data_IF_582554365100
#
_entry.id   IF_582554365100
#
_cell.length_a   1.000
_cell.length_b   1.000
_cell.length_c   1.000
_cell.angle_alpha   90.00
_cell.angle_beta   90.00
_cell.angle_gamma   90.00
#
_symmetry.space_group_name_H-M   'P 1'
#
loop_
_entity.id
_entity.type
_entity.pdbx_description
1 polymer ?
#
# COMPACT_ATOMS: atom_id res chain seq x y z
N UNK A 1 22.76 -24.92 -16.03
CA UNK A 1 24.42 -24.59 -16.20
C UNK A 1 24.91 -23.28 -15.27
N UNK A 2 24.19 -22.55 -15.46
CA UNK A 2 24.41 -20.68 -14.69
C UNK A 2 23.98 -20.88 -13.58
N UNK A 3 22.90 -21.58 -12.57
CA UNK A 3 22.47 -21.71 -11.19
C UNK A 3 23.30 -22.66 -10.53
N UNK A 4 23.92 -23.73 -11.02
CA UNK A 4 25.19 -24.09 -10.29
C UNK A 4 26.67 -23.46 -10.33
N UNK A 5 26.89 -23.16 -11.38
CA UNK A 5 27.52 -22.07 -10.82
C UNK A 5 27.76 -20.75 -9.85
N UNK A 6 26.38 -20.40 -9.96
CA UNK A 6 25.89 -19.07 -8.82
C UNK A 6 25.89 -19.87 -7.57
N UNK A 7 25.56 -21.20 -7.24
CA UNK A 7 25.81 -21.80 -5.72
C UNK A 7 27.65 -21.94 -5.71
N UNK A 8 28.17 -21.44 -6.35
CA UNK A 8 30.08 -21.94 -5.98
C UNK A 8 30.12 -20.25 -5.50
N UNK A 9 29.64 -19.04 -5.88
CA UNK A 9 30.30 -18.14 -5.97
C UNK A 9 29.76 -17.77 -4.20
N UNK A 10 31.27 -17.24 -3.95
CA UNK A 10 30.79 -17.00 -2.33
C UNK A 10 30.50 -15.64 -1.74
N UNK A 11 29.87 -14.98 -2.48
CA UNK A 11 28.51 -14.26 -2.23
C UNK A 11 27.54 -14.69 -1.97
N UNK A 12 26.99 -15.45 -2.87
CA UNK A 12 25.69 -16.05 -3.05
C UNK A 12 25.76 -17.36 -1.59
N UNK A 13 27.03 -17.93 -1.18
CA UNK A 13 27.27 -18.92 -0.59
C UNK A 13 27.01 -18.33 0.84
N UNK A 14 27.79 -17.05 1.46
CA UNK A 14 27.26 -16.02 2.35
C UNK A 14 25.74 -15.55 2.29
N UNK A 15 25.53 -15.51 1.05
CA UNK A 15 23.85 -14.86 1.52
C UNK A 15 23.22 -16.09 1.66
N UNK A 16 23.36 -17.34 1.29
CA UNK A 16 21.91 -18.00 1.58
C UNK A 16 22.33 -18.84 2.98
N UNK A 17 23.52 -18.92 3.56
CA UNK A 17 23.92 -19.21 4.74
C UNK A 17 23.27 -18.72 5.85
N UNK A 18 23.02 -17.11 5.42
CA UNK A 18 21.78 -16.37 6.36
C UNK A 18 20.74 -17.31 6.38
N UNK A 19 19.79 -17.39 5.14
CA UNK A 19 18.87 -18.34 5.34
C UNK A 19 18.72 -19.48 6.05
N UNK A 20 20.05 -20.42 6.08
CA UNK A 20 19.92 -21.36 6.49
C UNK A 20 20.17 -21.71 7.92
N UNK A 21 20.85 -20.37 8.25
CA UNK A 21 20.96 -20.52 9.99
C UNK A 21 20.19 -19.83 10.30
N UNK A 22 19.06 -19.20 10.14
CA UNK A 22 17.47 -18.71 10.19
C UNK A 22 17.71 -17.20 10.88
N UNK A 23 19.07 -16.35 10.41
CA UNK A 23 19.40 -15.26 10.28
C UNK A 23 18.04 -14.31 9.63
N UNK A 24 18.17 -14.78 8.38
CA UNK A 24 16.61 -14.03 8.13
C UNK A 24 15.71 -15.40 6.97
N UNK A 25 13.96 -14.75 7.33
CA UNK A 25 13.65 -15.85 6.59
C UNK A 25 12.98 -15.17 5.33
N UNK A 26 12.88 -13.56 5.20
CA UNK A 26 12.56 -13.27 3.84
C UNK A 26 13.77 -11.74 3.63
N UNK A 27 14.23 -10.96 2.43
CA UNK A 27 14.81 -9.74 2.66
C UNK A 27 13.31 -8.91 2.41
N UNK A 28 13.30 -7.90 3.56
CA UNK A 28 12.84 -7.17 3.49
C UNK A 28 13.61 -5.85 3.25
N UNK A 29 12.96 -5.00 2.49
CA UNK A 29 13.90 -3.75 1.56
C UNK A 29 13.58 -2.45 3.25
N UNK A 30 14.63 -1.95 3.23
CA UNK A 30 14.24 -0.82 3.97
C UNK A 30 14.42 0.54 2.64
N UNK A 31 13.60 1.76 3.06
CA UNK A 31 13.19 2.94 2.69
C UNK A 31 14.57 4.15 2.95
N UNK A 32 14.75 4.55 2.63
CA UNK A 32 15.64 5.86 2.24
C UNK A 32 14.74 7.24 1.46
N UNK A 33 14.64 8.06 1.93
CA UNK A 33 13.84 9.32 0.55
C UNK A 33 14.91 9.60 -0.12
N UNK A 34 16.21 9.37 0.23
CA UNK A 34 16.82 9.93 -1.14
C UNK A 34 17.47 9.18 -2.48
N UNK A 35 17.46 7.63 -1.59
CA UNK A 35 17.79 7.11 -2.79
C UNK A 35 17.21 5.75 -2.92
N UNK A 36 16.07 5.52 -2.03
CA UNK A 36 14.58 4.95 -1.84
C UNK A 36 15.21 3.60 -1.39
N UNK A 37 14.29 2.37 -1.91
CA UNK A 37 14.65 1.01 -1.32
C UNK A 37 15.97 0.73 -1.41
N UNK A 38 16.26 -0.39 -0.08
CA UNK A 38 17.37 -0.43 -0.29
C UNK A 38 17.50 -2.08 0.43
N UNK A 39 18.90 -2.71 0.55
CA UNK A 39 19.24 -4.34 1.23
C UNK A 39 20.36 -4.47 1.98
N UNK A 40 19.86 -3.25 3.01
CA UNK A 40 21.48 -2.95 4.02
C UNK A 40 22.31 -4.58 4.24
N UNK A 41 21.60 -5.55 4.40
CA UNK A 41 21.96 -6.80 4.63
C UNK A 41 23.08 -7.32 3.78
N UNK A 42 22.28 -7.48 2.42
CA UNK A 42 22.84 -7.92 0.87
C UNK A 42 23.79 -6.72 0.84
N UNK A 43 23.90 -5.54 1.23
CA UNK A 43 24.75 -4.62 0.47
C UNK A 43 26.03 -4.62 1.80
N UNK A 44 25.84 -5.24 2.97
CA UNK A 44 26.71 -5.84 3.67
C UNK A 44 28.08 -6.44 3.14
N UNK A 45 27.39 -7.33 2.13
CA UNK A 45 27.79 -9.07 1.25
C UNK A 45 28.56 -8.51 0.27
N UNK A 46 27.86 -7.74 -0.53
CA UNK A 46 28.50 -7.43 -1.75
C UNK A 46 29.36 -6.14 -2.32
N UNK A 47 29.26 -4.97 -1.45
CA UNK A 47 29.65 -4.11 -1.22
C UNK A 47 28.51 -2.26 -1.15
N UNK A 48 27.56 -2.85 -2.34
CA UNK A 48 27.13 -1.35 -2.63
C UNK A 48 25.91 -1.45 -2.80
N UNK A 49 25.23 -0.02 -2.95
CA UNK A 49 23.51 -0.63 -3.62
C UNK A 49 23.88 -1.44 -5.21
N UNK A 50 24.43 -0.08 -5.92
CA UNK A 50 23.77 -0.92 -7.70
C UNK A 50 24.79 -2.71 -7.82
N UNK A 51 26.06 -2.72 -6.83
CA UNK A 51 26.04 -4.72 -6.87
C UNK A 51 25.02 -5.24 -6.35
N UNK A 52 24.30 -4.69 -5.52
CA UNK A 52 23.17 -5.98 -4.98
C UNK A 52 21.98 -5.73 -5.82
N UNK A 53 21.49 -4.89 -6.11
CA UNK A 53 20.44 -4.91 -7.86
C UNK A 53 20.84 -6.13 -8.80
N UNK A 54 22.44 -5.83 -9.25
CA UNK A 54 22.70 -6.65 -10.40
C UNK A 54 22.67 -8.75 -9.70
N UNK A 55 23.60 -8.57 -8.07
CA UNK A 55 23.46 -9.98 -7.33
C UNK A 55 21.94 -10.10 -7.37
N UNK A 56 20.96 -9.67 -6.75
CA UNK A 56 19.70 -9.97 -6.55
C UNK A 56 19.15 -10.02 -7.74
N UNK A 57 19.28 -9.55 -9.24
CA UNK A 57 18.39 -9.78 -10.75
C UNK A 57 19.37 -11.14 -10.99
N UNK A 58 20.34 -11.51 -10.73
CA UNK A 58 21.25 -12.92 -11.36
C UNK A 58 20.47 -14.23 -10.81
N UNK A 59 20.33 -14.00 -9.23
CA UNK A 59 19.80 -15.34 -8.26
C UNK A 59 18.17 -15.27 -8.28
N UNK A 60 17.51 -14.27 -9.07
CA UNK A 60 16.39 -14.28 -9.18
C UNK A 60 16.06 -14.71 -10.32
N UNK A 61 17.28 -14.48 -12.21
CA UNK A 61 16.76 -15.02 -12.92
C UNK A 61 17.13 -16.57 -13.02
N UNK A 62 18.26 -17.02 -12.37
CA UNK A 62 18.59 -18.47 -11.94
C UNK A 62 17.39 -19.34 -11.27
N UNK A 63 16.52 -18.19 -10.37
CA UNK A 63 15.50 -19.30 -9.71
C UNK A 63 16.06 -19.45 -8.77
N UNK A 64 17.16 -18.94 -7.95
CA UNK A 64 17.46 -18.98 -6.65
C UNK A 64 16.31 -18.51 -5.65
N UNK A 65 16.17 -17.40 -5.92
CA UNK A 65 15.09 -16.67 -5.02
C UNK A 65 13.95 -16.14 -6.01
N UNK A 66 12.66 -15.96 -5.13
CA UNK A 66 11.67 -15.19 -5.59
C UNK A 66 11.18 -13.54 -5.37
N UNK A 67 11.14 -12.83 -6.50
CA UNK A 67 10.55 -11.57 -6.08
C UNK A 67 9.12 -11.43 -5.08
N UNK A 68 8.56 -10.73 -4.80
CA UNK A 68 7.21 -10.46 -4.28
C UNK A 68 7.28 -8.47 -4.34
N UNK A 69 6.11 -7.91 -4.86
CA UNK A 69 6.31 -6.92 -4.42
C UNK A 69 6.03 -6.51 -2.78
N UNK A 70 6.80 -5.72 -2.81
CA UNK A 70 6.90 -4.52 -1.20
C UNK A 70 6.03 -3.70 -1.42
N UNK A 71 6.12 -2.40 -2.08
CA UNK A 71 5.77 -1.25 -2.31
C UNK A 71 5.69 -0.62 -3.34
N UNK A 72 4.64 0.52 -3.30
CA UNK A 72 4.49 1.15 -4.44
C UNK A 72 4.97 2.60 -4.74
N UNK A 73 5.81 3.22 -4.92
CA UNK A 73 6.81 4.82 -4.55
C UNK A 73 5.57 5.55 -5.80
N UNK A 74 5.45 6.55 -5.49
CA UNK A 74 4.86 7.99 -6.61
C UNK A 74 6.29 8.56 -6.59
N UNK A 75 7.01 8.89 -7.17
CA UNK A 75 8.24 9.94 -8.56
C UNK A 75 7.24 10.83 -9.06
N UNK A 76 8.11 11.77 -8.60
CA UNK A 76 7.87 12.90 -10.21
C UNK A 76 8.33 12.78 -11.69
N UNK A 77 7.78 12.31 -12.21
CA UNK A 77 7.94 12.28 -13.83
C UNK A 77 9.32 13.58 -14.02
N UNK A 78 9.47 14.43 -13.47
CA UNK A 78 10.35 15.80 -13.59
C UNK A 78 11.79 15.76 -13.23
N UNK A 79 11.69 15.31 -12.31
CA UNK A 79 12.99 15.26 -11.51
C UNK A 79 13.52 13.87 -10.39
N UNK A 80 12.57 12.94 -10.88
CA UNK A 80 12.81 11.87 -9.92
C UNK A 80 12.65 11.60 -8.21
N UNK A 81 12.40 12.91 -8.04
CA UNK A 81 12.31 12.72 -6.65
C UNK A 81 10.82 12.11 -5.66
N UNK A 82 11.62 11.24 -4.97
CA UNK A 82 10.00 10.62 -3.94
C UNK A 82 9.37 11.53 -2.95
N UNK A 83 10.06 12.93 -2.99
CA UNK A 83 8.98 14.02 -2.10
C UNK A 83 8.20 14.50 -2.80
N UNK A 84 7.00 13.72 -2.72
CA UNK A 84 5.76 13.96 -3.92
C UNK A 84 4.66 14.81 -2.71
N UNK A 85 3.63 15.19 -2.80
CA UNK A 85 2.49 15.72 -2.55
C UNK A 85 1.55 15.11 -3.44
N UNK A 86 0.30 13.88 -2.97
CA UNK A 86 -0.22 13.82 -3.63
C UNK A 86 -1.77 13.88 -2.77
N UNK A 87 -2.59 14.71 -4.26
CA UNK A 87 -4.09 14.77 -3.87
C UNK A 87 -4.97 14.02 -4.82
N UNK A 88 -5.78 13.08 -3.85
CA UNK A 88 -6.58 12.51 -4.50
C UNK A 88 -7.94 13.23 -3.90
N UNK A 89 -8.68 13.52 -5.34
CA UNK A 89 -9.25 13.97 -6.25
C UNK A 89 -11.02 13.37 -6.75
N UNK A 90 -11.62 14.01 -6.61
CA UNK A 90 -13.38 13.32 -7.08
C UNK A 90 -13.02 13.51 -8.89
N UNK A 91 -13.28 12.27 -9.02
CA UNK A 91 -12.86 12.36 -10.83
C UNK A 91 -13.82 13.45 -11.24
N UNK A 92 -15.30 13.91 -10.71
CA UNK A 92 -16.12 14.63 -11.63
C UNK A 92 -15.98 16.03 -11.02
N UNK A 93 -15.87 15.70 -9.80
CA UNK A 93 -15.87 17.62 -9.85
C UNK A 93 -14.27 17.83 -9.50
N UNK A 94 -13.02 17.28 -9.25
CA UNK A 94 -12.24 17.44 -9.02
C UNK A 94 -11.85 18.35 -7.58
N UNK A 95 -12.84 17.86 -6.76
CA UNK A 95 -12.66 18.43 -5.21
C UNK A 95 -11.63 17.69 -4.91
N UNK A 96 -10.84 18.07 -3.59
CA UNK A 96 -9.73 17.16 -3.23
C UNK A 96 -10.55 17.01 -1.49
N UNK A 97 -11.55 17.91 -1.08
CA UNK A 97 -12.86 18.15 -0.16
C UNK A 97 -13.55 16.66 -0.39
N UNK A 98 -13.46 15.52 -0.21
CA UNK A 98 -13.38 14.28 0.20
C UNK A 98 -14.15 13.88 1.34
N UNK A 99 -15.25 13.69 1.63
CA UNK A 99 -15.40 12.87 2.87
C UNK A 99 -16.24 11.73 2.58
N UNK A 100 -16.20 10.89 3.53
CA UNK A 100 -17.14 9.46 3.63
C UNK A 100 -18.52 9.66 4.25
N UNK A 101 -19.27 9.32 3.51
CA UNK A 101 -20.74 9.46 4.42
C UNK A 101 -21.28 8.47 3.94
N UNK A 102 -22.51 8.03 5.35
CA UNK A 102 -23.16 6.86 4.51
C UNK A 102 -25.10 7.49 4.18
N UNK A 103 -25.33 6.76 3.13
CA UNK A 103 -26.69 7.46 2.84
C UNK A 103 -28.06 6.81 3.45
N UNK A 104 -28.57 7.13 3.79
CA UNK A 104 -30.02 6.74 4.39
C UNK A 104 -30.94 7.39 3.77
N UNK A 105 -31.99 6.14 3.46
CA UNK A 105 -33.03 5.70 2.81
C UNK A 105 -34.29 5.44 3.89
N UNK A 106 -35.25 6.65 4.22
CA UNK A 106 -36.53 7.04 4.99
C UNK A 106 -37.30 5.61 4.55
N UNK A 107 -37.12 4.30 4.56
CA UNK A 107 -37.96 3.25 4.46
C UNK A 107 -39.93 3.40 4.19
N UNK A 108 -40.45 4.70 4.88
CA UNK A 108 -42.03 5.17 5.10
C UNK A 108 -41.81 6.32 3.43
N UNK A 109 -40.76 7.06 3.48
CA UNK A 109 -41.35 8.03 2.62
C UNK A 109 -40.27 7.91 1.12
N UNK A 110 -39.93 7.01 1.67
CA UNK A 110 -38.32 6.96 0.08
C UNK A 110 -37.24 8.26 0.07
N UNK A 111 -37.45 8.98 0.87
CA UNK A 111 -36.08 10.13 0.89
C UNK A 111 -35.22 9.41 1.25
N UNK A 112 -34.19 10.12 0.40
CA UNK A 112 -32.59 9.12 0.41
C UNK A 112 -31.88 10.58 0.39
N UNK A 113 -30.77 10.56 1.25
CA UNK A 113 -29.86 11.59 1.75
C UNK A 113 -28.83 11.31 2.42
N UNK A 114 -27.64 11.93 2.67
CA UNK A 114 -26.64 11.68 3.79
C UNK A 114 -27.11 11.57 4.74
N UNK A 115 -26.22 11.10 5.73
CA UNK A 115 -27.10 10.36 7.29
C UNK A 115 -27.04 12.05 8.17
N UNK A 116 -25.87 12.75 7.56
CA UNK A 116 -25.63 14.35 8.52
C UNK A 116 -26.89 15.06 8.28
N UNK A 117 -27.75 14.68 7.15
CA UNK A 117 -29.05 15.69 7.02
C UNK A 117 -30.14 14.99 8.06
N UNK A 118 -29.95 13.95 8.22
CA UNK A 118 -31.16 13.44 8.93
C UNK A 118 -30.68 13.86 10.78
N UNK A 119 -29.42 13.72 11.15
CA UNK A 119 -29.04 14.14 12.55
C UNK A 119 -29.80 15.20 13.08
N UNK A 120 -30.73 15.81 13.76
CA UNK A 120 -31.07 16.87 14.62
C UNK A 120 -30.99 16.41 15.94
N UNK A 121 -30.29 16.75 16.88
CA UNK A 121 -30.39 17.17 18.55
C UNK A 121 -30.19 15.47 18.57
N UNK A 122 -28.99 14.71 18.06
CA UNK A 122 -28.94 13.34 18.86
C UNK A 122 -29.71 12.15 17.99
N UNK A 123 -30.95 12.69 17.46
CA UNK A 123 -31.85 11.93 17.26
C UNK A 123 -31.70 11.71 15.00
N UNK A 124 -32.32 10.51 14.68
CA UNK A 124 -32.38 10.77 13.34
C UNK A 124 -33.90 10.93 12.82
N UNK A 125 -33.91 12.39 12.08
CA UNK A 125 -35.76 12.48 11.76
C UNK A 125 -35.64 13.13 10.51
N UNK A 126 -35.96 12.34 9.31
CA UNK A 126 -36.14 12.34 7.94
C UNK A 126 -36.34 13.87 7.79
N UNK A 127 -35.46 14.35 6.70
CA UNK A 127 -35.71 15.91 6.25
C UNK A 127 -37.19 16.48 5.55
N UNK A 128 -37.75 15.18 4.65
CA UNK A 128 -38.83 15.26 3.78
C UNK A 128 -39.65 15.28 4.82
N UNK A 129 -40.23 14.72 5.73
CA UNK A 129 -41.33 14.34 6.26
C UNK A 129 -41.20 14.66 8.10
N UNK A 130 -40.74 15.01 8.39
CA UNK A 130 -39.86 15.42 9.64
C UNK A 130 -40.28 13.84 11.13
N UNK A 131 -40.37 12.96 10.50
CA UNK A 131 -40.62 11.64 11.22
C UNK A 131 -39.13 11.02 11.56
N UNK A 132 -39.36 10.80 13.12
CA UNK A 132 -38.06 10.57 13.90
C UNK A 132 -37.62 8.82 13.07
N UNK A 133 -36.67 8.61 13.44
CA UNK A 133 -36.15 7.23 12.49
C UNK A 133 -35.66 6.74 13.61
N UNK A 134 -36.10 5.60 14.44
CA UNK A 134 -35.92 4.91 15.61
C UNK A 134 -34.84 3.43 15.48
N UNK A 135 -35.41 2.49 14.33
CA UNK A 135 -34.67 1.64 14.07
C UNK A 135 -34.26 1.05 12.84
N UNK A 136 -33.17 1.06 12.57
CA UNK A 136 -32.29 0.68 11.62
C UNK A 136 -32.91 -1.07 11.01
N UNK A 137 -32.81 -1.23 9.40
CA UNK A 137 -34.07 -2.05 8.72
C UNK A 137 -35.31 -2.21 8.70
N UNK A 138 -35.71 -1.45 9.04
CA UNK A 138 -37.53 -0.88 9.96
C UNK A 138 -37.45 -0.02 9.25
N UNK A 139 -37.41 1.43 9.89
CA UNK A 139 -37.44 2.78 9.82
C UNK A 139 -36.68 3.22 8.68
N UNK A 140 -35.46 2.70 8.52
CA UNK A 140 -34.12 3.63 7.73
C UNK A 140 -33.44 2.14 7.70
N UNK A 141 -32.55 2.33 6.29
CA UNK A 141 -31.69 1.52 5.81
C UNK A 141 -30.61 2.31 5.28
#
# INVERSE_FOLDING_TARGET
MERLELYKDRNTQVFLSKFLNGEISELEPTYDPKIGYRYPQVEAIVGDASSTESFLTKLYKAGIIKRKLYDKIIYCPKCNSANVSVHYCCPYCKSFNIQKSSLIEHVKCGYMDVEENFHKGGKLICPKCNEELKKSDVDYR
#
